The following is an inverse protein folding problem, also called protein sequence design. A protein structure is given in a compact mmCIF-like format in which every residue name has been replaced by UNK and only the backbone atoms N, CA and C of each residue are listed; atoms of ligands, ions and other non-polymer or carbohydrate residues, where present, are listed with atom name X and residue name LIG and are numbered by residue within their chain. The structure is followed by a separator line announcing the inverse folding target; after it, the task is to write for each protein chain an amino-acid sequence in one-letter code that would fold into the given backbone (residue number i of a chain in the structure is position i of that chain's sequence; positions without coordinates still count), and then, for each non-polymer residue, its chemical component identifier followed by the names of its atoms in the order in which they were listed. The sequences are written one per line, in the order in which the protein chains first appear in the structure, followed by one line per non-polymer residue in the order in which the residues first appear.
data_IF_461476731735
#
_entry.id   IF_461476731735
#
_cell.length_a   1.000
_cell.length_b   1.000
_cell.length_c   1.000
_cell.angle_alpha   90.00
_cell.angle_beta   90.00
_cell.angle_gamma   90.00
#
_symmetry.space_group_name_H-M   'P 1'
#
loop_
_entity.id
_entity.type
_entity.pdbx_description
1 polymer ?
#
# COMPACT_ATOMS: atom_id res chain seq x y z
N UNK A 1 19.33 21.19 -5.18
CA UNK A 1 17.74 20.94 -4.83
C UNK A 1 17.54 19.65 -5.26
N UNK A 2 17.19 18.29 -4.79
CA UNK A 2 17.34 17.36 -5.21
C UNK A 2 15.54 17.32 -6.16
N UNK A 3 15.93 16.51 -7.38
CA UNK A 3 15.28 16.57 -8.09
C UNK A 3 13.62 15.93 -7.74
N UNK A 4 12.67 16.65 -7.46
CA UNK A 4 11.51 15.68 -6.87
C UNK A 4 10.55 14.97 -8.19
N UNK A 5 10.72 13.73 -7.91
CA UNK A 5 9.79 13.09 -8.81
C UNK A 5 8.30 13.42 -8.38
N UNK A 6 7.69 13.25 -8.95
CA UNK A 6 6.11 13.57 -9.01
C UNK A 6 5.44 12.53 -9.95
N UNK A 7 5.05 11.26 -9.33
CA UNK A 7 4.35 10.60 -10.28
C UNK A 7 3.04 10.69 -11.03
N UNK A 8 3.05 10.29 -12.37
CA UNK A 8 1.39 11.03 -12.95
C UNK A 8 0.50 10.10 -12.84
N UNK A 9 0.92 8.82 -12.66
CA UNK A 9 0.10 8.61 -12.05
C UNK A 9 0.21 7.09 -10.59
N UNK A 10 0.40 8.04 -9.48
CA UNK A 10 0.44 6.86 -8.38
C UNK A 10 -0.32 5.85 -8.23
N UNK A 11 0.10 4.80 -7.93
CA UNK A 11 -0.58 3.62 -7.66
C UNK A 11 -0.51 3.44 -5.81
N UNK A 12 -1.64 3.08 -5.26
CA UNK A 12 -2.02 2.18 -3.41
C UNK A 12 -1.68 0.83 -3.60
N UNK A 13 -0.78 0.76 -3.00
CA UNK A 13 -0.58 -0.89 -2.46
C UNK A 13 -0.55 -0.89 -1.09
N UNK A 14 -0.64 -2.18 -0.57
CA UNK A 14 -0.97 -2.64 0.67
C UNK A 14 -0.23 -3.53 1.07
N UNK A 15 0.52 -3.30 2.62
CA UNK A 15 1.24 -4.05 3.45
C UNK A 15 0.91 -4.45 4.70
N UNK A 16 0.41 -5.94 4.57
CA UNK A 16 -0.12 -6.68 6.00
C UNK A 16 0.69 -7.26 6.62
N UNK A 17 1.09 -6.95 7.85
CA UNK A 17 1.77 -7.42 8.52
C UNK A 17 1.70 -7.25 9.92
N UNK A 18 2.20 -8.33 11.28
CA UNK A 18 1.70 -7.89 12.74
C UNK A 18 -0.31 -7.78 12.81
N UNK A 19 -0.91 -8.26 11.73
CA UNK A 19 -2.14 -7.81 11.96
C UNK A 19 -3.01 -9.53 12.73
N UNK A 20 -2.94 -9.67 14.05
CA UNK A 20 -3.45 -10.82 14.58
C UNK A 20 -4.73 -11.28 14.32
N UNK A 21 -5.38 -10.21 14.10
CA UNK A 21 -7.08 -10.78 13.65
C UNK A 21 -7.38 -10.93 12.78
N UNK A 22 -7.96 -12.25 12.27
CA UNK A 22 -8.13 -12.76 10.81
C UNK A 22 -9.71 -11.42 10.24
N UNK A 23 -10.44 -10.92 10.81
CA UNK A 23 -11.16 -10.44 10.88
C UNK A 23 -10.71 -9.17 9.65
N UNK A 24 -9.75 -8.45 10.68
CA UNK A 24 -8.89 -7.15 10.29
C UNK A 24 -8.39 -7.72 9.13
N UNK A 25 -7.50 -8.48 8.66
CA UNK A 25 -6.50 -9.43 7.61
C UNK A 25 -8.27 -9.51 6.46
N UNK A 26 -9.11 -9.73 6.77
CA UNK A 26 -10.13 -10.47 5.74
C UNK A 26 -10.64 -8.30 5.03
N UNK A 27 -10.88 -7.83 6.09
CA UNK A 27 -11.19 -6.20 5.87
C UNK A 27 -10.25 -5.68 5.27
N UNK A 28 -8.89 -5.51 5.40
CA UNK A 28 -8.12 -4.96 4.79
C UNK A 28 -7.74 -5.44 3.45
N UNK A 29 -7.93 -6.71 2.79
CA UNK A 29 -7.60 -7.24 1.73
C UNK A 29 -9.07 -6.64 0.36
N UNK A 30 -10.15 -6.48 1.39
CA UNK A 30 -12.07 -5.84 0.56
C UNK A 30 -11.70 -4.70 0.35
N UNK A 31 -10.76 -3.79 1.52
CA UNK A 31 -11.11 -2.36 1.34
C UNK A 31 -9.78 -1.97 0.21
N UNK A 32 -8.54 -2.36 0.55
CA UNK A 32 -7.29 -2.44 -0.78
C UNK A 32 -7.77 -2.68 -1.90
N UNK A 33 -8.96 -3.80 -2.40
CA UNK A 33 -9.95 -4.22 -3.10
C UNK A 33 -10.72 -3.02 -4.27
N UNK A 34 -11.36 -2.11 -3.05
CA UNK A 34 -12.26 -0.98 -3.68
C UNK A 34 -12.12 0.14 -3.82
N UNK A 35 -10.55 0.24 -3.24
CA UNK A 35 -9.43 1.54 -3.69
C UNK A 35 -8.51 1.54 -4.99
N UNK A 36 -8.33 0.17 -5.42
CA UNK A 36 -7.91 0.09 -6.24
C UNK A 36 -6.59 -0.34 -6.09
N UNK A 37 -6.25 -1.09 -5.31
CA UNK A 37 -4.69 -1.57 -4.91
C UNK A 37 -4.88 -2.52 -5.71
N UNK A 38 -3.92 -3.03 -6.45
CA UNK A 38 -3.59 -4.37 -7.41
C UNK A 38 -2.42 -5.18 -6.56
N UNK A 39 -1.77 -4.59 -5.54
CA UNK A 39 -0.83 -5.63 -5.15
C UNK A 39 -1.23 -5.64 -3.62
N UNK A 40 -1.20 -6.65 -3.02
CA UNK A 40 -1.09 -6.70 -1.49
C UNK A 40 0.33 -7.92 -1.14
N UNK A 41 1.12 -7.05 -0.27
CA UNK A 41 2.32 -7.48 0.28
C UNK A 41 1.75 -8.05 1.47
N UNK A 42 2.11 -9.39 1.79
CA UNK A 42 1.87 -9.89 3.12
C UNK A 42 3.10 -10.21 3.88
N UNK A 43 3.17 -10.39 5.01
CA UNK A 43 4.44 -10.26 5.49
C UNK A 43 4.47 -11.35 6.94
N UNK A 44 4.73 -12.24 6.86
CA UNK A 44 4.82 -12.84 8.44
C UNK A 44 3.56 -13.68 8.77
N UNK A 45 2.11 -13.66 8.01
CA UNK A 45 1.20 -13.67 8.05
C UNK A 45 0.98 -15.62 7.56
N UNK A 46 1.00 -16.48 8.83
CA UNK A 46 1.35 -17.78 8.45
C UNK A 46 -0.35 -18.74 8.77
N UNK A 47 -0.96 -17.95 9.65
CA UNK A 47 -1.93 -18.12 10.46
C UNK A 47 -3.53 -18.34 9.19
N UNK A 48 -3.64 -17.26 7.98
CA UNK A 48 -4.36 -16.97 7.02
C UNK A 48 -3.99 -17.48 6.01
N UNK A 49 -5.42 -18.19 5.35
CA UNK A 49 -4.88 -19.07 4.07
C UNK A 49 -5.25 -18.25 2.86
N UNK A 50 -4.08 -17.47 2.15
CA UNK A 50 -4.87 -16.67 1.22
C UNK A 50 -4.40 -17.35 -0.21
N UNK A 51 -5.16 -18.63 -0.22
CA UNK A 51 -5.11 -19.34 -1.51
C UNK A 51 -6.04 -19.10 -1.68
N UNK A 52 -6.77 -18.54 -3.34
CA UNK A 52 -7.84 -18.87 -4.03
C UNK A 52 -8.09 -19.45 -4.67
N UNK A 53 -7.58 -21.12 -4.21
CA UNK A 53 -8.00 -22.08 -5.29
C UNK A 53 -9.49 -22.98 -4.29
N UNK A 54 -10.79 -23.18 -4.81
CA UNK A 54 -11.54 -23.95 -4.39
C UNK A 54 -11.26 -25.48 -5.49
N UNK A 55 -10.81 -26.82 -4.46
CA UNK A 55 -11.00 -27.80 -4.95
C UNK A 55 -12.33 -28.15 -5.25
N UNK A 56 -13.03 -27.97 -6.03
CA UNK A 56 -13.97 -27.95 -6.63
C UNK A 56 -14.39 -29.86 -6.83
N UNK A 57 -13.25 -30.74 -6.73
CA UNK A 57 -13.24 -32.35 -7.06
C UNK A 57 -13.99 -32.86 -5.61
N UNK A 58 -15.38 -33.24 -6.05
CA UNK A 58 -16.21 -33.47 -4.78
C UNK A 58 -15.80 -34.74 -4.01
N UNK A 59 -14.63 -34.67 -2.74
CA UNK A 59 -14.54 -35.57 -1.87
C UNK A 59 -13.10 -35.38 -1.12
N UNK A 60 -13.55 -35.09 0.00
CA UNK A 60 -12.48 -34.35 1.19
C UNK A 60 -12.22 -32.96 1.73
N UNK A 61 -13.09 -32.61 2.39
CA UNK A 61 -12.28 -31.40 3.42
C UNK A 61 -11.76 -30.52 2.92
N UNK A 62 -12.28 -29.27 2.43
CA UNK A 62 -11.64 -28.09 1.99
C UNK A 62 -11.27 -27.52 2.73
N UNK A 63 -9.46 -27.25 3.14
CA UNK A 63 -9.60 -26.13 3.48
C UNK A 63 -9.87 -24.64 3.15
N UNK A 64 -10.69 -24.00 3.57
CA UNK A 64 -11.81 -23.29 3.11
C UNK A 64 -10.83 -21.97 2.88
N UNK A 65 -10.61 -20.98 1.71
CA UNK A 65 -9.89 -20.20 1.82
C UNK A 65 -10.29 -18.87 2.59
N UNK A 66 -9.55 -18.05 3.49
CA UNK A 66 -9.60 -16.78 4.10
C UNK A 66 -10.43 -15.31 3.28
N UNK A 67 -9.78 -15.30 2.35
CA UNK A 67 -10.06 -14.64 1.63
C UNK A 67 -11.36 -14.40 1.10
N UNK A 68 -12.30 -12.79 1.27
CA UNK A 68 -13.13 -12.39 0.58
C UNK A 68 -13.91 -13.74 -0.29
N UNK A 69 -15.06 -13.99 0.08
CA UNK A 69 -15.68 -14.52 -1.55
C UNK A 69 -15.78 -13.82 -2.56
N UNK A 70 -16.47 -12.81 -2.28
CA UNK A 70 -16.11 -11.69 -3.77
C UNK A 70 -15.00 -11.55 -4.88
N UNK A 71 -13.64 -11.62 -3.68
CA UNK A 71 -12.44 -11.77 -4.14
C UNK A 71 -11.64 -12.20 -5.02
N UNK A 72 -12.10 -13.56 -4.92
CA UNK A 72 -11.44 -15.18 -5.34
C UNK A 72 -11.49 -15.00 -6.53
N UNK A 73 -12.27 -15.03 -7.49
CA UNK A 73 -12.82 -14.61 -8.80
C UNK A 73 -11.54 -13.74 -9.21
N UNK A 74 -11.74 -12.63 -8.71
CA UNK A 74 -10.98 -11.35 -9.25
C UNK A 74 -9.06 -11.45 -9.11
N UNK A 75 -9.00 -12.28 -7.60
CA UNK A 75 -7.36 -13.01 -7.65
C UNK A 75 -6.89 -13.76 -8.30
N UNK A 76 -7.81 -14.85 -9.28
CA UNK A 76 -7.93 -16.01 -10.22
C UNK A 76 -7.46 -15.49 -11.31
N UNK A 77 -8.42 -14.35 -11.87
CA UNK A 77 -8.02 -13.21 -13.19
C UNK A 77 -6.98 -12.39 -13.08
N UNK A 78 -6.02 -12.48 -11.86
CA UNK A 78 -4.92 -11.83 -11.67
C UNK A 78 -5.59 -10.02 -11.30
N UNK A 79 -6.81 -10.11 -11.37
CA UNK A 79 -6.99 -8.39 -11.32
C UNK A 79 -6.49 -7.76 -9.67
N UNK A 80 -6.01 -8.99 -8.83
CA UNK A 80 -5.43 -8.82 -7.69
C UNK A 80 -4.55 -9.35 -7.30
N UNK A 81 -2.95 -9.31 -6.95
CA UNK A 81 -1.89 -10.01 -6.58
C UNK A 81 -1.54 -10.01 -5.74
N UNK A 82 -1.63 -10.88 -4.47
CA UNK A 82 -1.30 -10.86 -3.26
C UNK A 82 0.50 -11.78 -3.41
N UNK A 83 1.34 -10.94 -2.50
CA UNK A 83 2.71 -11.24 -2.74
C UNK A 83 3.13 -11.79 -0.91
N UNK A 84 3.50 -12.82 -0.85
CA UNK A 84 3.98 -13.47 0.78
C UNK A 84 5.39 -13.23 0.35
N UNK A 85 5.90 -12.92 1.81
CA UNK A 85 7.27 -12.71 2.19
C UNK A 85 7.18 -13.71 3.57
N UNK A 86 8.01 -13.90 4.55
CA UNK A 86 8.49 -14.63 5.23
C UNK A 86 9.28 -13.40 6.26
N UNK A 87 10.01 -12.86 5.74
CA UNK A 87 10.13 -11.64 6.17
C UNK A 87 10.45 -10.32 5.87
N UNK A 88 10.10 -8.96 6.39
CA UNK A 88 9.93 -7.67 6.40
C UNK A 88 10.66 -7.20 5.40
N UNK A 89 12.25 -7.00 5.70
CA UNK A 89 13.17 -7.48 5.01
C UNK A 89 13.18 -7.44 3.20
N UNK A 90 12.84 -8.50 3.13
CA UNK A 90 12.66 -9.20 1.77
C UNK A 90 11.26 -8.68 1.17
N UNK A 91 10.13 -8.41 1.39
CA UNK A 91 9.40 -7.58 1.47
C UNK A 91 9.72 -5.89 0.73
N UNK A 92 10.58 -5.17 1.51
CA UNK A 92 11.16 -3.73 1.53
C UNK A 92 11.83 -3.90 0.31
N UNK A 93 12.59 -4.84 0.19
CA UNK A 93 13.70 -5.33 -1.03
C UNK A 93 13.06 -4.89 -2.38
N UNK A 94 11.94 -6.24 -2.21
CA UNK A 94 11.36 -6.26 -3.35
C UNK A 94 10.14 -5.11 -3.98
N UNK A 95 9.33 -4.33 -2.71
CA UNK A 95 8.94 -2.96 -3.21
C UNK A 95 9.40 -2.04 -3.74
N UNK A 96 10.80 -1.91 -3.37
CA UNK A 96 11.90 -0.82 -3.49
C UNK A 96 12.32 -1.13 -4.97
N UNK A 97 12.66 -2.22 -5.69
CA UNK A 97 12.77 -2.92 -6.85
C UNK A 97 11.93 -2.57 -8.08
N UNK A 98 10.39 -2.44 -7.41
CA UNK A 98 9.52 -2.00 -8.07
C UNK A 98 9.96 -0.48 -8.75
N UNK A 99 8.96 -0.45 -10.32
CA UNK A 99 8.86 1.05 -10.64
C UNK A 99 7.91 1.31 -10.03
N UNK A 100 8.39 3.02 -9.48
CA UNK A 100 7.65 3.95 -9.22
C UNK A 100 6.24 4.22 -9.89
N UNK A 101 6.23 4.35 -11.13
CA UNK A 101 5.53 4.86 -12.49
C UNK A 101 5.24 3.89 -12.92
N UNK A 102 4.37 3.92 -14.19
CA UNK A 102 4.88 2.99 -15.72
C UNK A 102 5.85 4.05 -16.48
N UNK A 103 6.90 3.87 -17.16
CA UNK A 103 7.50 4.88 -17.72
C UNK A 103 6.61 4.98 -19.18
N UNK A 104 5.81 5.64 -19.39
CA UNK A 104 5.51 5.70 -20.78
C UNK A 104 6.61 4.77 -21.79
N UNK A 105 6.07 3.83 -22.73
CA UNK A 105 6.99 4.02 -23.83
C UNK A 105 7.09 4.94 -24.42
N UNK A 106 8.17 5.77 -24.71
CA UNK A 106 8.41 7.01 -25.87
C UNK A 106 8.73 5.92 -26.90
N UNK A 107 7.68 5.82 -27.98
CA UNK A 107 7.99 5.24 -29.17
C UNK A 107 8.89 6.25 -30.00
N UNK A 108 10.13 6.07 -29.52
CA UNK A 108 11.41 7.14 -30.22
C UNK A 108 11.58 5.94 -31.48
N UNK A 109 11.08 6.39 -32.65
CA UNK A 109 11.26 6.16 -33.47
C UNK A 109 12.72 6.73 -33.84
N UNK A 110 13.94 6.04 -34.85
CA UNK A 110 15.08 6.17 -34.37
C UNK A 110 15.87 6.97 -35.92
N UNK A 111 16.22 8.11 -34.96
CA UNK A 111 17.29 8.68 -35.90
C UNK A 111 18.27 9.15 -34.89
N UNK A 112 20.14 8.65 -35.51
CA UNK A 112 21.18 8.92 -35.09
C UNK A 112 21.63 9.20 -34.09
N UNK A 113 22.56 7.95 -34.06
CA UNK A 113 24.39 8.34 -33.52
C UNK A 113 25.08 9.01 -32.37
N UNK A 114 25.97 9.14 -32.12
CA UNK A 114 26.63 9.27 -31.51
C UNK A 114 26.87 10.46 -30.40
N UNK A 115 27.24 10.38 -28.89
CA UNK A 115 27.76 10.46 -28.09
C UNK A 115 27.45 10.82 -26.38
N UNK A 116 28.66 10.45 -25.70
CA UNK A 116 28.96 11.00 -24.55
C UNK A 116 27.87 9.99 -23.33
N UNK A 117 28.17 8.90 -23.00
CA UNK A 117 27.99 8.23 -21.73
C UNK A 117 28.34 9.42 -20.42
N UNK A 118 26.72 10.55 -20.11
CA UNK A 118 26.87 10.88 -18.67
C UNK A 118 25.78 10.17 -18.20
N UNK A 119 26.75 9.43 -17.01
CA UNK A 119 25.71 8.22 -16.05
C UNK A 119 25.86 10.07 -14.69
N UNK A 120 24.66 10.28 -15.23
CA UNK A 120 24.19 10.73 -13.80
C UNK A 120 23.49 9.90 -13.09
N UNK A 121 23.83 9.70 -12.34
CA UNK A 121 24.03 8.59 -10.98
C UNK A 121 22.40 8.96 -9.94
N UNK A 122 21.07 9.08 -10.85
CA UNK A 122 19.87 9.69 -10.31
C UNK A 122 19.38 8.60 -9.57
N UNK A 123 19.17 8.23 -8.64
CA UNK A 123 18.56 7.14 -8.03
C UNK A 123 16.80 7.38 -8.80
N UNK A 124 16.69 6.31 -9.16
CA UNK A 124 15.29 6.13 -9.98
C UNK A 124 14.23 5.99 -8.85
N UNK A 125 13.26 6.81 -8.90
CA UNK A 125 12.07 6.89 -8.20
C UNK A 125 11.68 5.56 -7.47
N UNK A 126 11.33 5.60 -6.42
CA UNK A 126 10.56 3.84 -6.07
C UNK A 126 9.46 4.07 -4.95
N UNK A 127 8.77 3.19 -5.21
CA UNK A 127 7.53 3.01 -4.21
C UNK A 127 7.82 3.72 -3.05
N UNK A 128 6.89 4.77 -2.41
CA UNK A 128 7.08 5.27 -0.96
C UNK A 128 6.67 3.65 -0.38
N UNK A 129 7.29 3.75 0.81
CA UNK A 129 6.26 2.95 1.97
C UNK A 129 6.22 3.87 3.48
N UNK A 130 4.95 4.23 3.69
CA UNK A 130 4.51 4.88 4.67
C UNK A 130 3.65 4.18 5.57
N UNK A 131 4.28 4.08 6.91
CA UNK A 131 3.61 3.89 7.85
C UNK A 131 2.22 4.79 8.39
N UNK A 132 1.13 3.78 8.77
CA UNK A 132 0.00 4.50 9.15
C UNK A 132 -0.03 4.70 10.80
N UNK A 133 0.27 5.69 11.82
CA UNK A 133 0.58 5.20 12.84
C UNK A 133 0.91 7.16 13.63
N UNK A 134 0.29 6.52 15.16
CA UNK A 134 0.03 7.87 15.72
C UNK A 134 1.81 8.02 16.53
N UNK A 135 2.65 8.51 15.97
CA UNK A 135 3.60 9.37 16.49
C UNK A 135 3.81 10.25 16.05
N UNK A 136 5.02 11.13 17.06
CA UNK A 136 5.05 12.57 16.97
C UNK A 136 5.54 12.98 15.26
N UNK A 137 6.29 12.32 14.50
CA UNK A 137 6.51 12.30 12.85
C UNK A 137 6.02 12.39 12.39
N UNK A 138 4.50 11.88 12.26
CA UNK A 138 3.45 11.60 11.70
C UNK A 138 2.79 12.78 10.99
N UNK A 139 2.78 12.82 9.64
CA UNK A 139 1.66 14.14 9.60
C UNK A 139 0.19 13.77 9.27
N UNK A 140 -0.58 14.62 9.33
CA UNK A 140 -1.93 14.97 9.28
C UNK A 140 -2.54 14.44 7.74
N UNK A 141 -3.32 12.91 8.11
CA UNK A 141 -3.75 12.98 6.31
C UNK A 141 -4.88 13.69 6.00
N UNK A 142 -5.22 14.61 6.22
CA UNK A 142 -5.60 16.03 5.99
C UNK A 142 -5.19 16.68 5.03
N UNK A 143 -3.65 17.20 5.32
CA UNK A 143 -2.80 18.02 4.84
C UNK A 143 -2.37 17.09 3.32
N UNK A 144 -2.70 15.49 2.98
CA UNK A 144 -2.18 15.25 1.74
C UNK A 144 -1.13 15.04 1.48
N UNK A 145 -0.38 14.39 2.40
CA UNK A 145 1.65 14.37 2.04
C UNK A 145 1.37 13.02 1.15
N UNK A 146 0.99 13.26 0.50
CA UNK A 146 1.13 12.00 -0.70
C UNK A 146 1.96 12.57 -1.83
N UNK A 147 3.18 11.91 -2.10
CA UNK A 147 3.68 12.67 -3.77
C UNK A 147 4.00 11.34 -4.83
N UNK A 148 4.17 10.19 -3.93
CA UNK A 148 4.66 9.49 -5.29
C UNK A 148 3.48 7.93 -4.99
N UNK A 149 3.86 6.92 -5.71
CA UNK A 149 2.99 5.41 -5.79
C UNK A 149 3.65 5.12 -4.13
N UNK A 150 2.15 4.11 -3.44
CA UNK A 150 3.09 3.94 -2.37
C UNK A 150 2.50 2.81 -1.70
N UNK A 151 2.94 2.22 -0.84
CA UNK A 151 2.64 0.94 -0.31
C UNK A 151 2.48 1.61 1.39
N UNK A 152 0.87 1.42 2.34
CA UNK A 152 0.67 1.98 2.98
C UNK A 152 0.76 0.80 4.14
N UNK A 153 1.83 0.88 5.47
CA UNK A 153 1.78 -0.21 6.12
C UNK A 153 1.32 0.04 7.41
N UNK A 154 0.37 -0.49 7.72
CA UNK A 154 -0.37 -0.47 9.21
C UNK A 154 -0.05 -0.50 10.34
N UNK A 155 0.01 -0.33 11.38
CA UNK A 155 0.06 -0.39 12.86
C UNK A 155 -1.26 -1.04 13.24
N UNK A 156 -0.56 -2.24 14.34
CA UNK A 156 -1.87 -2.70 15.13
C UNK A 156 -2.42 -2.29 15.99
N UNK A 157 -3.41 -2.77 15.66
CA UNK A 157 -4.46 -1.98 17.12
C UNK A 157 -3.56 -2.20 18.86
N UNK A 158 -3.47 -1.05 19.38
CA UNK A 158 -2.95 -0.64 20.93
C UNK A 158 -1.81 -1.02 20.81
N UNK A 159 -0.79 -1.58 19.72
CA UNK A 159 0.44 -1.65 20.11
C UNK A 159 1.31 -1.37 19.32
N UNK A 160 0.88 -0.92 18.00
CA UNK A 160 1.13 0.35 17.16
C UNK A 160 1.69 -0.58 15.73
N UNK A 161 3.19 0.08 15.52
CA UNK A 161 4.29 -0.37 14.13
C UNK A 161 5.41 -0.72 15.55
N UNK A 162 6.21 -1.68 15.44
CA UNK A 162 7.35 -2.08 16.16
C UNK A 162 8.70 -1.47 15.31
N UNK A 163 9.65 -0.93 16.23
CA UNK A 163 10.57 -0.24 15.67
C UNK A 163 11.08 -0.81 14.75
N UNK A 164 11.30 -1.98 14.49
CA UNK A 164 11.23 -2.76 12.82
C UNK A 164 10.93 -2.19 11.60
N UNK A 165 9.41 -2.26 11.85
CA UNK A 165 8.72 -1.85 10.70
C UNK A 165 8.84 -0.42 10.66
N UNK A 166 8.71 0.79 11.92
CA UNK A 166 8.80 2.31 11.65
C UNK A 166 10.56 2.15 11.03
N UNK A 167 11.54 1.85 11.19
CA UNK A 167 12.74 2.15 10.61
C UNK A 167 12.72 1.69 8.81
N UNK A 168 11.86 1.13 8.62
CA UNK A 168 11.83 0.78 6.85
C UNK A 168 10.58 1.81 6.18
N UNK A 169 9.82 2.75 6.91
CA UNK A 169 9.06 3.63 6.38
C UNK A 169 9.84 4.85 6.29
N UNK A 170 9.41 4.85 4.57
CA UNK A 170 10.35 6.65 4.51
C UNK A 170 9.22 7.94 5.08
N UNK A 171 8.19 7.62 5.60
CA UNK A 171 7.37 8.54 6.67
C UNK A 171 6.29 8.29 7.08
N UNK A 172 5.42 8.56 8.14
CA UNK A 172 4.03 8.50 8.83
C UNK A 172 3.45 9.38 8.24
N UNK A 173 1.94 8.72 8.56
CA UNK A 173 1.03 9.10 8.39
C UNK A 173 -0.58 8.86 9.89
N UNK A 174 -0.60 10.12 10.21
CA UNK A 174 -2.16 10.04 10.98
C UNK A 174 -3.09 10.73 10.95
N UNK A 175 -4.74 10.04 11.36
CA UNK A 175 -5.57 10.57 10.96
C UNK A 175 -5.92 11.08 12.07
N UNK A 176 -6.30 12.77 12.42
CA UNK A 176 -6.68 13.12 12.78
C UNK A 176 -8.09 12.82 13.75
N UNK A 177 -7.82 12.71 15.52
CA UNK A 177 -8.90 11.91 16.05
C UNK A 177 -8.68 13.38 17.39
N UNK A 178 -10.26 13.52 17.04
CA UNK A 178 -10.86 14.62 18.21
C UNK A 178 -12.00 13.97 19.44
N UNK A 179 -12.28 13.12 19.57
CA UNK A 179 -12.65 12.51 20.88
C UNK A 179 -11.48 11.77 21.93
N UNK A 180 -11.99 12.13 23.24
CA UNK A 180 -11.54 11.51 24.52
C UNK A 180 -11.39 9.68 25.02
N UNK A 181 -11.97 8.90 24.07
CA UNK A 181 -12.87 7.98 24.46
C UNK A 181 -12.30 6.66 24.16
N UNK A 182 -11.35 6.91 22.66
CA UNK A 182 -10.73 5.99 22.26
C UNK A 182 -8.87 6.66 21.96
N UNK A 183 -8.17 5.46 22.30
CA UNK A 183 -6.67 5.73 21.82
C UNK A 183 -6.39 5.79 20.32
N UNK A 184 -7.26 4.84 19.51
CA UNK A 184 -6.86 4.71 18.38
C UNK A 184 -8.43 4.08 17.51
N UNK A 185 -8.01 4.36 16.03
CA UNK A 185 -9.03 3.88 15.34
C UNK A 185 -9.19 2.40 15.02
N UNK A 186 -9.78 1.32 14.81
CA UNK A 186 -9.65 -0.07 14.12
C UNK A 186 -8.82 0.05 12.74
N UNK A 187 -7.93 -1.00 12.88
CA UNK A 187 -6.58 -0.55 11.65
C UNK A 187 -7.66 -0.52 10.13
N UNK A 188 -8.64 -1.67 10.17
CA UNK A 188 -9.17 -1.48 8.61
C UNK A 188 -9.78 -0.18 8.50
N UNK A 189 -10.58 0.85 9.48
CA UNK A 189 -11.18 1.62 8.74
C UNK A 189 -10.23 2.76 8.89
N UNK A 190 -8.61 3.18 9.43
CA UNK A 190 -7.81 3.78 9.34
C UNK A 190 -7.52 3.19 7.84
N UNK A 191 -7.04 1.75 7.13
CA UNK A 191 -7.08 1.85 5.80
C UNK A 191 -8.18 2.16 5.25
N UNK A 192 -9.19 2.14 5.35
CA UNK A 192 -10.41 3.09 4.72
C UNK A 192 -10.04 4.68 4.31
N UNK A 193 -9.52 4.75 5.32
CA UNK A 193 -9.90 6.56 5.07
C UNK A 193 -8.47 6.91 4.54
N UNK A 194 -7.32 5.83 4.91
CA UNK A 194 -6.31 6.40 3.77
C UNK A 194 -6.20 6.16 2.75
N UNK A 195 -6.83 4.94 2.09
CA UNK A 195 -7.20 4.87 0.87
C UNK A 195 -7.75 5.61 0.32
N UNK A 196 -8.87 5.60 0.53
CA UNK A 196 -9.91 6.80 0.57
C UNK A 196 -9.13 8.09 0.12
N UNK A 197 -8.65 9.02 0.77
CA UNK A 197 -7.68 10.19 0.90
C UNK A 197 -6.81 9.88 -0.18
N UNK A 198 -5.58 8.52 -0.62
CA UNK A 198 -4.59 8.80 -1.63
C UNK A 198 -5.84 8.35 -2.83
N UNK A 199 -6.87 7.75 -3.18
CA UNK A 199 -7.31 7.94 -4.26
C UNK A 199 -7.93 9.23 -4.68
N UNK A 200 -8.71 9.66 -4.14
CA UNK A 200 -8.87 11.37 -4.46
C UNK A 200 -7.95 12.28 -4.57
N UNK A 201 -6.54 12.27 -4.02
CA UNK A 201 -5.39 12.87 -4.61
C UNK A 201 -4.84 12.10 -5.97
N UNK A 202 -4.53 11.29 -5.79
CA UNK A 202 -4.22 10.74 -6.98
C UNK A 202 -4.84 11.10 -8.34
N UNK A 203 -6.77 11.55 -7.97
CA UNK A 203 -7.02 11.84 -9.46
C UNK A 203 -6.50 13.38 -9.45
N UNK A 204 -5.87 14.24 -8.58
CA UNK A 204 -6.45 15.41 -8.36
C UNK A 204 -7.78 15.96 -8.20
N UNK A 205 -8.70 15.08 -7.63
CA UNK A 205 -9.89 15.87 -7.55
C UNK A 205 -9.72 16.57 -6.16
N UNK A 206 -10.25 18.13 -6.31
CA UNK A 206 -10.15 19.15 -5.62
C UNK A 206 -10.65 19.10 -4.00
N UNK A 207 -10.10 18.32 -3.41
CA UNK A 207 -11.04 19.29 -1.88
C UNK A 207 -10.94 20.74 -1.45
N UNK A 208 -12.36 20.71 -1.77
CA UNK A 208 -12.81 21.92 -0.83
C UNK A 208 -12.40 22.29 0.25
N UNK A 209 -11.38 22.99 0.46
CA UNK A 209 -10.95 22.74 1.96
C UNK A 209 -11.71 24.22 2.17
N UNK A 210 -12.95 24.04 3.05
CA UNK A 210 -13.71 24.72 3.28
C UNK A 210 -13.34 25.65 4.34
N UNK A 211 -13.10 26.92 3.88
CA UNK A 211 -12.75 28.33 4.45
C UNK A 211 -13.07 28.41 5.49
N UNK A 212 -12.32 28.18 6.82
CA UNK A 212 -13.04 28.50 8.59
C UNK A 212 -12.97 29.79 8.43
N UNK A 213 -14.43 30.27 8.05
CA UNK A 213 -15.40 31.13 8.42
C UNK A 213 -15.17 31.96 9.98
#
# INVERSE_FOLDING_TARGET
MPHHHSCKKPKPYLIITNISKRQNVRNLIQIGASFGVTTIFVVGQKSFNFDATNNDDGNNKSSSSDLPTAMIDGIRRGKMTIIRFDKLEECVAHIKSLPCCETEEQQVEDVDNNSIQKSNNSKKPTIQIIGVEIDPSSVNLENEPFINSTAFMMGNEGQGMTKKQMSVCDGFVRISQYGGGTASLNVSVAAGLVLHRFFHWSRGDDVVVGQQT
#
